data_IF_636144820109
#
_entry.id   IF_636144820109
#
_cell.length_a   1.000
_cell.length_b   1.000
_cell.length_c   1.000
_cell.angle_alpha   90.00
_cell.angle_beta   90.00
_cell.angle_gamma   90.00
#
_symmetry.space_group_name_H-M   'P 1'
#
loop_
_entity.id
_entity.type
_entity.pdbx_description
1 polymer ?
#
# COMPACT_ATOMS: atom_id res chain seq x y z
N UNK A 1 11.45 43.14 34.85
CA UNK A 1 11.74 42.90 33.97
C UNK A 1 11.16 43.24 32.74
N UNK A 2 11.73 44.14 31.77
CA UNK A 2 10.87 44.78 30.63
C UNK A 2 10.84 43.61 29.46
N UNK A 3 10.06 43.14 28.73
CA UNK A 3 9.79 44.22 27.71
C UNK A 3 8.21 44.11 27.68
N UNK A 4 7.40 45.02 26.83
CA UNK A 4 6.27 45.41 26.08
C UNK A 4 5.94 44.85 24.77
N UNK A 5 4.86 44.05 24.88
CA UNK A 5 3.67 44.51 23.67
C UNK A 5 3.85 44.60 22.13
N UNK A 6 2.79 44.04 21.47
CA UNK A 6 2.20 44.61 20.07
C UNK A 6 3.08 43.88 19.01
N UNK A 7 2.39 43.27 18.11
CA UNK A 7 0.77 43.11 17.64
C UNK A 7 -0.24 42.39 17.84
N UNK A 8 -1.67 42.19 17.46
CA UNK A 8 -2.59 42.80 17.09
C UNK A 8 -3.10 42.39 16.02
N UNK A 9 -4.18 41.33 16.16
CA UNK A 9 -4.89 40.64 15.39
C UNK A 9 -5.83 39.54 16.07
N UNK A 10 -6.87 40.17 16.07
CA UNK A 10 -8.11 39.60 16.43
C UNK A 10 -9.16 38.99 15.14
N UNK A 11 -8.62 37.74 15.44
CA UNK A 11 -9.83 37.47 14.31
C UNK A 11 -11.17 37.07 14.67
N UNK A 12 -12.21 38.61 14.19
CA UNK A 12 -13.34 38.39 14.16
C UNK A 12 -13.93 37.53 13.10
N UNK A 13 -14.77 36.23 14.43
CA UNK A 13 -15.43 35.29 13.41
C UNK A 13 -16.84 35.43 13.14
N UNK A 14 -17.08 36.44 12.39
CA UNK A 14 -18.33 36.92 11.54
C UNK A 14 -19.35 35.80 11.34
N UNK A 15 -20.12 35.41 11.61
CA UNK A 15 -21.59 34.63 11.11
C UNK A 15 -22.13 35.62 10.30
N UNK A 16 -21.92 35.07 9.18
CA UNK A 16 -22.92 35.52 8.08
C UNK A 16 -24.46 34.88 8.18
N UNK A 17 -25.20 35.94 8.27
CA UNK A 17 -26.78 35.05 8.63
C UNK A 17 -27.32 34.87 6.49
N UNK A 18 -27.53 33.32 6.54
CA UNK A 18 -28.41 32.98 5.19
C UNK A 18 -29.14 34.08 5.07
N UNK A 19 -28.89 34.87 4.02
CA UNK A 19 -30.16 35.19 3.25
C UNK A 19 -31.34 34.42 2.56
N UNK A 20 -32.49 34.16 3.39
CA UNK A 20 -33.38 33.15 3.05
C UNK A 20 -34.25 33.90 2.20
N UNK A 21 -34.59 33.59 0.91
CA UNK A 21 -35.39 34.28 0.05
C UNK A 21 -37.00 33.59 0.65
N UNK A 22 -38.12 34.83 0.96
CA UNK A 22 -38.91 34.63 1.25
C UNK A 22 -39.85 34.58 -0.15
N UNK A 23 -40.20 33.15 -0.21
CA UNK A 23 -41.89 33.28 -1.25
C UNK A 23 -42.69 33.04 -0.34
N UNK A 24 -43.91 33.34 -0.28
CA UNK A 24 -45.38 33.78 0.77
C UNK A 24 -46.13 32.17 0.96
N UNK A 25 -46.79 32.68 1.62
CA UNK A 25 -48.08 32.35 2.11
C UNK A 25 -48.23 30.98 2.84
N UNK A 26 -48.69 31.22 4.38
CA UNK A 26 -49.30 30.03 4.90
C UNK A 26 -48.35 29.57 6.58
N UNK A 27 -49.15 30.09 7.59
CA UNK A 27 -49.04 29.64 9.31
C UNK A 27 -49.66 28.51 9.19
N UNK A 28 -49.33 27.89 10.75
CA UNK A 28 -48.47 27.43 10.92
C UNK A 28 -48.36 25.96 11.27
N UNK A 29 -47.71 24.67 11.92
CA UNK A 29 -47.50 23.46 12.77
C UNK A 29 -46.31 22.77 12.61
N UNK A 30 -46.22 22.38 13.82
CA UNK A 30 -45.59 21.08 14.38
C UNK A 30 -43.49 21.02 14.53
N UNK A 31 -43.52 21.67 14.77
CA UNK A 31 -42.00 20.67 15.54
C UNK A 31 -42.28 19.54 16.18
N UNK A 32 -41.79 18.37 14.95
CA UNK A 32 -41.49 16.59 15.00
C UNK A 32 -40.25 16.31 15.40
N UNK A 33 -39.86 16.27 16.64
CA UNK A 33 -38.55 15.67 16.90
C UNK A 33 -38.91 14.20 16.51
N UNK A 34 -37.98 13.87 15.37
CA UNK A 34 -37.78 12.32 15.24
C UNK A 34 -36.86 11.66 16.54
N UNK A 35 -37.19 11.16 17.71
CA UNK A 35 -36.40 10.41 18.40
C UNK A 35 -36.19 9.08 17.61
N UNK A 36 -35.27 9.26 16.80
CA UNK A 36 -34.75 7.49 16.13
C UNK A 36 -34.81 6.57 17.20
N UNK A 37 -35.66 5.60 17.26
CA UNK A 37 -35.60 4.47 18.42
C UNK A 37 -35.16 3.62 17.13
N UNK A 38 -33.76 2.88 17.57
CA UNK A 38 -33.55 1.26 17.04
C UNK A 38 -34.47 0.89 16.19
N UNK A 39 -34.27 0.60 14.79
CA UNK A 39 -33.74 -0.88 14.60
C UNK A 39 -33.22 -0.97 12.76
N UNK A 40 -31.86 -1.64 12.96
CA UNK A 40 -31.76 -1.89 11.57
C UNK A 40 -30.89 -0.88 10.82
N UNK A 41 -29.53 -0.75 10.08
CA UNK A 41 -28.79 -0.28 9.09
C UNK A 41 -29.38 0.31 8.07
N UNK A 42 -28.84 1.70 7.99
CA UNK A 42 -28.44 2.55 7.11
C UNK A 42 -27.50 3.14 7.77
N UNK A 43 -26.37 3.41 6.80
CA UNK A 43 -25.46 4.38 7.03
C UNK A 43 -25.11 5.43 6.03
N UNK A 44 -25.71 6.85 6.55
CA UNK A 44 -25.86 8.01 6.09
C UNK A 44 -23.91 7.82 5.59
N UNK A 45 -23.74 7.90 4.59
CA UNK A 45 -22.28 8.80 4.30
C UNK A 45 -21.98 10.26 4.07
N UNK A 46 -21.53 10.61 5.37
CA UNK A 46 -21.44 11.98 5.39
C UNK A 46 -19.75 12.32 5.17
N UNK A 47 -20.01 13.35 4.62
CA UNK A 47 -18.02 13.64 3.84
C UNK A 47 -17.39 14.10 4.92
N UNK A 48 -15.96 13.33 4.47
CA UNK A 48 -14.86 13.22 4.70
C UNK A 48 -14.24 14.56 5.85
N UNK A 49 -14.30 14.87 6.91
CA UNK A 49 -13.30 15.57 7.71
C UNK A 49 -12.38 14.84 8.68
N UNK A 50 -11.23 15.23 7.90
CA UNK A 50 -9.66 14.56 9.03
C UNK A 50 -9.72 13.28 9.30
N UNK A 51 -9.09 12.14 8.18
CA UNK A 51 -8.98 11.17 9.23
C UNK A 51 -7.73 11.33 10.49
N UNK A 52 -8.05 10.90 11.17
CA UNK A 52 -6.84 10.62 12.46
C UNK A 52 -6.34 9.74 11.59
N UNK A 53 -4.55 9.81 12.27
CA UNK A 53 -3.81 9.11 12.60
C UNK A 53 -4.17 7.54 12.21
N UNK A 54 -4.58 6.96 13.35
CA UNK A 54 -5.10 6.09 13.96
C UNK A 54 -5.84 5.10 12.93
N UNK A 55 -6.33 5.22 12.21
CA UNK A 55 -7.66 4.39 10.96
C UNK A 55 -6.25 4.00 9.84
N UNK A 56 -5.44 4.05 10.08
CA UNK A 56 -4.27 3.58 8.44
C UNK A 56 -3.52 1.90 8.81
N UNK A 57 -3.70 0.94 8.14
CA UNK A 57 -2.88 -0.03 8.85
C UNK A 57 -1.06 0.28 8.53
N UNK A 58 -1.10 -0.51 9.94
CA UNK A 58 0.41 -0.64 10.24
C UNK A 58 1.06 -1.48 9.12
N UNK A 59 2.57 -1.25 8.17
CA UNK A 59 3.15 -1.45 7.68
C UNK A 59 4.20 -2.07 7.83
N UNK A 60 4.26 -3.13 7.93
CA UNK A 60 5.80 -3.94 8.03
C UNK A 60 6.42 -4.03 6.61
N UNK A 61 7.53 -4.11 6.45
CA UNK A 61 8.61 -4.35 5.66
C UNK A 61 9.50 -5.59 6.12
N UNK A 62 9.85 -6.38 5.63
CA UNK A 62 10.91 -7.73 6.25
C UNK A 62 11.78 -7.37 4.49
N UNK A 63 13.08 -6.58 5.28
CA UNK A 63 14.24 -6.42 3.81
C UNK A 63 14.16 -5.00 3.89
N UNK A 64 15.57 -4.79 4.69
CA UNK A 64 15.95 -3.05 4.71
C UNK A 64 17.10 -2.70 3.92
N UNK A 65 16.94 -3.18 2.20
CA UNK A 65 17.55 -3.04 1.03
C UNK A 65 17.16 -1.86 0.60
N UNK A 66 17.47 -1.44 -0.70
CA UNK A 66 17.59 -0.19 -1.56
C UNK A 66 16.13 -0.07 -1.59
N UNK A 67 15.23 -1.45 -2.10
CA UNK A 67 13.45 -1.60 -2.37
C UNK A 67 13.06 -0.82 -1.02
N UNK A 68 13.20 -1.94 0.07
CA UNK A 68 12.68 -1.75 1.60
C UNK A 68 12.79 -0.33 2.00
N UNK A 69 13.76 0.21 1.90
CA UNK A 69 14.39 1.75 2.54
C UNK A 69 13.17 2.87 1.91
N UNK A 70 13.30 2.27 0.26
CA UNK A 70 12.31 3.67 -0.74
C UNK A 70 10.98 3.50 0.05
N UNK A 71 10.30 2.56 -0.16
CA UNK A 71 9.10 2.14 0.18
C UNK A 71 9.12 2.70 2.00
N UNK A 72 9.55 2.22 2.56
CA UNK A 72 9.63 2.82 3.90
C UNK A 72 9.48 4.51 4.27
N UNK A 73 10.15 5.09 3.26
CA UNK A 73 10.13 6.79 2.85
C UNK A 73 8.81 7.00 2.36
N UNK A 74 8.50 6.47 1.05
CA UNK A 74 7.10 6.40 0.72
C UNK A 74 5.89 6.58 1.81
N UNK A 75 5.53 5.66 2.26
CA UNK A 75 5.00 4.77 3.43
C UNK A 75 4.52 5.74 4.42
N UNK A 76 6.30 6.10 4.89
CA UNK A 76 5.94 6.98 6.59
C UNK A 76 5.65 8.47 5.69
N UNK A 77 6.22 9.17 4.22
CA UNK A 77 5.32 10.19 3.81
C UNK A 77 3.59 10.22 3.32
N UNK A 78 3.60 9.05 2.80
CA UNK A 78 2.16 8.78 2.91
C UNK A 78 1.10 8.59 4.49
N UNK A 79 2.10 8.84 5.76
CA UNK A 79 1.53 9.22 6.91
C UNK A 79 1.08 7.24 7.88
N UNK A 80 1.49 6.31 7.29
CA UNK A 80 1.02 5.23 8.01
C UNK A 80 2.57 4.63 8.95
N UNK A 81 2.32 4.44 9.97
CA UNK A 81 3.22 3.30 10.54
C UNK A 81 3.79 2.81 10.08
N UNK A 82 5.07 3.11 9.95
CA UNK A 82 6.35 1.87 9.24
C UNK A 82 6.99 1.33 10.32
N UNK A 83 7.08 -0.32 10.20
CA UNK A 83 8.35 -1.44 11.08
C UNK A 83 9.01 -1.99 10.09
N UNK A 84 10.26 -1.71 10.25
CA UNK A 84 11.35 -2.52 9.40
C UNK A 84 12.16 -4.03 10.04
N UNK A 85 11.54 -4.98 9.50
CA UNK A 85 12.68 -6.55 10.64
C UNK A 85 13.91 -6.78 8.78
N UNK A 86 14.88 -7.39 9.20
CA UNK A 86 15.83 -7.76 8.57
C UNK A 86 17.16 -7.90 8.66
N UNK A 87 17.95 -8.18 7.76
CA UNK A 87 19.35 -7.69 7.86
C UNK A 87 19.81 -6.24 7.91
N UNK A 88 21.19 -5.91 8.43
CA UNK A 88 22.07 -6.81 9.62
C UNK A 88 21.45 -6.52 11.11
N UNK A 89 22.26 -7.04 11.98
CA UNK A 89 21.94 -7.28 13.39
C UNK A 89 20.90 -5.84 13.44
N UNK A 90 20.32 -5.91 14.26
CA UNK A 90 19.21 -5.01 14.94
C UNK A 90 20.07 -3.63 14.90
N UNK A 91 20.93 -3.49 15.99
CA UNK A 91 21.83 -2.03 16.03
C UNK A 91 22.34 -1.50 15.10
N UNK A 92 22.68 -2.27 14.24
CA UNK A 92 23.38 -1.52 12.68
C UNK A 92 22.46 -1.14 12.02
N UNK A 93 20.95 -1.88 11.77
CA UNK A 93 20.00 -1.57 11.22
C UNK A 93 19.54 -0.14 11.74
N UNK A 94 19.40 -0.29 13.10
CA UNK A 94 18.91 1.10 13.46
C UNK A 94 19.25 2.52 13.24
N UNK A 95 20.71 2.40 12.88
CA UNK A 95 21.69 3.15 12.67
C UNK A 95 21.88 3.90 11.16
N UNK A 96 21.13 2.53 9.98
CA UNK A 96 20.84 2.61 9.15
C UNK A 96 19.59 3.51 8.92
N UNK A 97 18.48 2.85 9.11
CA UNK A 97 17.32 3.00 8.76
C UNK A 97 16.67 4.80 9.52
N UNK A 98 17.82 4.82 10.62
CA UNK A 98 17.24 6.43 11.14
C UNK A 98 17.77 7.51 10.07
N UNK A 99 18.90 7.06 9.64
CA UNK A 99 19.31 8.32 8.59
C UNK A 99 18.85 7.96 6.82
N UNK A 100 18.51 6.80 6.47
CA UNK A 100 18.13 6.78 5.53
C UNK A 100 16.39 6.15 4.95
N UNK A 101 15.82 6.29 5.85
CA UNK A 101 14.50 6.07 6.23
C UNK A 101 13.87 6.69 7.72
N UNK A 102 14.28 8.36 7.98
CA UNK A 102 13.32 8.49 9.06
C UNK A 102 11.84 8.42 9.23
N UNK A 103 11.75 7.81 10.46
CA UNK A 103 10.59 7.75 10.86
C UNK A 103 9.91 6.43 10.70
N UNK A 104 10.48 5.52 9.88
CA UNK A 104 10.44 4.16 9.89
C UNK A 104 11.32 3.51 11.58
N UNK A 105 10.41 2.41 12.19
CA UNK A 105 10.64 2.07 13.14
C UNK A 105 11.15 0.45 13.21
N UNK A 106 12.41 0.21 13.57
CA UNK A 106 13.14 -1.14 13.42
C UNK A 106 12.99 -1.81 14.80
N UNK A 107 12.51 -3.18 13.84
CA UNK A 107 11.75 -3.92 15.14
C UNK A 107 12.41 -5.61 14.28
N UNK A 108 12.04 -6.60 15.52
CA UNK A 108 12.31 -7.60 15.32
C UNK A 108 11.51 -8.63 14.13
N UNK A 109 11.82 -9.82 13.36
CA UNK A 109 10.85 -10.50 12.67
C UNK A 109 9.61 -11.05 13.37
N UNK A 110 9.47 -11.38 14.77
CA UNK A 110 8.66 -11.71 15.68
C UNK A 110 7.42 -10.77 15.74
N UNK A 111 7.97 -9.37 16.38
CA UNK A 111 7.22 -8.25 16.42
C UNK A 111 6.61 -7.39 15.54
N UNK A 112 7.49 -7.45 14.08
CA UNK A 112 6.54 -7.10 12.38
C UNK A 112 5.41 -8.25 12.78
N UNK A 113 5.88 -9.38 12.71
CA UNK A 113 4.51 -10.21 12.15
C UNK A 113 3.50 -10.32 13.18
N UNK A 114 3.49 -9.96 14.50
CA UNK A 114 2.66 -9.72 15.20
C UNK A 114 2.16 -7.86 15.07
N UNK A 115 2.53 -7.17 15.06
CA UNK A 115 1.90 -5.80 15.28
C UNK A 115 1.46 -5.12 13.79
N UNK A 116 2.46 -6.07 12.73
CA UNK A 116 1.75 -5.67 11.21
C UNK A 116 0.19 -6.22 10.69
N UNK A 117 -0.46 -4.83 9.76
CA UNK A 117 -1.77 -5.63 9.23
C UNK A 117 -1.33 -5.95 7.96
N UNK A 118 -0.43 -5.22 7.59
CA UNK A 118 0.19 -6.14 6.15
C UNK A 118 2.13 -6.16 5.97
N UNK A 119 2.29 -6.71 4.97
CA UNK A 119 4.18 -6.80 5.13
C UNK A 119 4.09 -7.37 3.97
N UNK A 120 5.31 -6.44 3.48
CA UNK A 120 6.08 -6.22 1.99
C UNK A 120 7.79 -7.11 2.37
N UNK A 121 7.58 -8.06 1.94
CA UNK A 121 8.99 -9.18 1.48
C UNK A 121 9.74 -8.39 0.36
N UNK A 122 10.64 -7.97 0.54
CA UNK A 122 11.77 -6.69 0.28
C UNK A 122 12.96 -7.30 -0.08
N UNK A 123 13.10 -8.48 -0.51
CA UNK A 123 14.51 -9.73 -0.75
C UNK A 123 14.92 -9.65 -1.21
N UNK A 124 16.19 -9.97 -1.98
CA UNK A 124 16.60 -11.01 -2.91
C UNK A 124 15.80 -12.12 -3.27
N UNK A 125 15.67 -12.86 -3.91
CA UNK A 125 14.67 -14.05 -4.12
C UNK A 125 15.52 -15.37 -3.96
N UNK A 126 16.50 -15.63 -3.81
CA UNK A 126 17.60 -16.41 -3.49
C UNK A 126 17.61 -16.63 -1.48
N UNK A 127 17.09 -15.24 -1.13
CA UNK A 127 16.95 -15.15 0.54
C UNK A 127 15.54 -15.67 0.63
N UNK A 128 14.61 -15.74 -0.05
CA UNK A 128 13.14 -15.95 0.66
C UNK A 128 13.00 -17.09 1.17
N UNK A 129 13.70 -18.13 1.58
CA UNK A 129 13.86 -19.02 2.67
C UNK A 129 14.17 -18.42 3.86
N UNK A 130 14.33 -16.83 4.45
CA UNK A 130 15.34 -16.86 5.36
C UNK A 130 13.86 -16.04 5.74
N UNK A 131 13.32 -15.51 5.33
CA UNK A 131 11.69 -15.22 5.45
C UNK A 131 11.04 -15.77 6.57
N UNK A 132 10.40 -15.31 7.80
CA UNK A 132 9.65 -16.24 8.44
C UNK A 132 8.47 -16.58 8.02
N UNK A 133 8.21 -17.55 6.90
CA UNK A 133 6.70 -17.44 6.75
C UNK A 133 5.87 -17.75 7.54
N UNK A 134 5.79 -18.67 8.41
CA UNK A 134 5.16 -19.41 9.35
C UNK A 134 4.65 -18.25 10.53
N UNK A 135 5.14 -16.86 10.23
CA UNK A 135 4.74 -15.86 11.28
C UNK A 135 3.74 -15.04 10.53
N UNK A 136 3.71 -15.03 9.75
CA UNK A 136 2.95 -14.17 8.87
C UNK A 136 0.97 -14.84 8.55
N UNK A 137 0.77 -15.78 9.19
CA UNK A 137 -0.15 -16.48 9.50
C UNK A 137 -1.99 -15.27 8.88
N UNK A 138 -2.49 -15.32 8.36
CA UNK A 138 -3.76 -14.51 8.14
C UNK A 138 -3.37 -12.92 7.59
N UNK A 139 -2.32 -12.94 7.67
CA UNK A 139 -1.59 -11.49 7.07
C UNK A 139 -1.91 -11.47 5.68
N UNK A 140 -1.85 -10.32 5.06
CA UNK A 140 -1.33 -9.61 3.69
C UNK A 140 -0.32 -9.76 4.00
N UNK A 141 0.37 -10.31 2.53
CA UNK A 141 1.57 -10.33 2.44
C UNK A 141 2.09 -9.83 0.76
N UNK A 142 2.67 -8.44 1.07
CA UNK A 142 3.21 -8.12 -0.47
C UNK A 142 4.56 -8.58 -1.04
N UNK A 143 4.42 -9.93 -1.96
CA UNK A 143 5.99 -10.07 -2.42
C UNK A 143 6.19 -9.25 -3.75
N UNK A 144 7.22 -8.12 -3.25
CA UNK A 144 8.20 -7.42 -3.86
C UNK A 144 9.35 -7.98 -4.32
N UNK A 145 9.72 -9.17 -4.61
CA UNK A 145 11.04 -9.83 -4.53
C UNK A 145 11.18 -10.03 -6.06
N UNK A 146 12.07 -10.52 -6.85
CA UNK A 146 12.37 -10.78 -8.18
C UNK A 146 13.37 -12.15 -8.15
N UNK A 147 13.33 -12.80 -8.58
CA UNK A 147 13.67 -14.26 -9.09
C UNK A 147 14.67 -13.69 -10.39
N UNK A 148 15.98 -13.63 -10.65
CA UNK A 148 17.27 -13.39 -10.93
C UNK A 148 18.36 -14.02 -10.83
N UNK A 149 18.55 -14.56 -11.92
CA UNK A 149 19.23 -15.95 -11.82
C UNK A 149 21.17 -14.95 -11.99
N UNK A 150 21.47 -14.07 -12.40
CA UNK A 150 22.51 -13.13 -12.51
C UNK A 150 22.85 -12.82 -10.90
N UNK A 151 21.86 -12.62 -9.89
CA UNK A 151 22.02 -12.19 -8.42
C UNK A 151 22.12 -13.18 -7.53
N UNK A 152 20.93 -13.66 -7.55
CA UNK A 152 20.51 -15.20 -7.02
C UNK A 152 21.27 -16.48 -7.08
N UNK A 153 21.76 -16.54 -8.04
CA UNK A 153 22.46 -17.83 -8.63
C UNK A 153 20.78 -18.76 -9.64
N UNK A 154 21.36 -19.73 -10.51
CA UNK A 154 20.24 -20.51 -10.78
C UNK A 154 20.02 -21.83 -9.36
N UNK A 155 18.84 -21.46 -9.11
CA UNK A 155 17.58 -22.09 -8.47
C UNK A 155 17.20 -23.17 -9.09
N UNK A 156 17.50 -24.58 -8.76
CA UNK A 156 16.94 -25.78 -9.49
C UNK A 156 15.22 -25.30 -9.18
N UNK A 157 14.79 -25.39 -7.52
CA UNK A 157 13.47 -25.95 -7.16
C UNK A 157 12.79 -24.48 -7.98
N UNK A 158 13.69 -23.22 -8.14
CA UNK A 158 12.29 -22.41 -9.33
C UNK A 158 12.49 -22.45 -10.83
N UNK A 159 13.94 -23.08 -10.73
CA UNK A 159 14.13 -22.76 -12.62
C UNK A 159 12.86 -24.15 -13.44
N UNK A 160 13.21 -24.71 -12.53
CA UNK A 160 12.04 -26.47 -12.47
C UNK A 160 10.70 -26.16 -12.12
N UNK A 161 9.99 -25.16 -11.93
CA UNK A 161 8.71 -25.07 -10.94
C UNK A 161 7.89 -24.46 -12.29
N UNK A 162 6.75 -24.83 -12.34
CA UNK A 162 5.74 -24.58 -14.02
C UNK A 162 4.79 -23.19 -13.02
N UNK A 163 5.33 -23.16 -11.59
CA UNK A 163 4.26 -21.89 -10.88
C UNK A 163 5.11 -20.63 -11.07
N UNK A 164 4.65 -19.54 -10.39
CA UNK A 164 5.02 -18.17 -10.62
C UNK A 164 6.07 -18.33 -9.48
N UNK A 165 6.83 -17.40 -8.93
CA UNK A 165 7.83 -16.99 -8.31
C UNK A 165 6.94 -16.95 -6.61
N UNK A 166 5.65 -16.03 -7.13
CA UNK A 166 5.17 -15.86 -6.00
C UNK A 166 4.04 -16.68 -5.74
N UNK A 167 3.06 -17.35 -6.52
CA UNK A 167 2.80 -19.07 -6.38
C UNK A 167 3.71 -19.67 -5.38
N UNK A 168 5.15 -20.17 -5.88
CA UNK A 168 6.37 -20.61 -4.98
C UNK A 168 6.07 -20.35 -3.48
N UNK A 169 6.22 -19.03 -3.28
CA UNK A 169 6.64 -17.89 -1.75
C UNK A 169 4.74 -18.16 -1.21
N UNK A 170 3.73 -18.27 -2.11
CA UNK A 170 2.58 -18.68 -1.39
C UNK A 170 2.50 -20.21 -0.77
N UNK A 171 2.95 -21.14 -1.30
CA UNK A 171 3.26 -22.25 -0.85
C UNK A 171 3.64 -22.20 0.51
N UNK A 172 4.99 -21.75 0.76
CA UNK A 172 5.52 -21.20 1.99
C UNK A 172 5.02 -21.28 3.11
N UNK A 173 3.71 -20.55 3.31
CA UNK A 173 2.42 -20.51 4.04
C UNK A 173 1.15 -20.53 3.28
N UNK A 174 0.42 -21.57 3.02
CA UNK A 174 -0.88 -21.20 2.60
C UNK A 174 -1.45 -20.30 3.10
N UNK A 175 -1.53 -19.96 4.37
CA UNK A 175 -2.62 -19.00 5.25
C UNK A 175 -2.38 -17.94 5.12
N UNK A 176 -1.08 -17.05 4.58
CA UNK A 176 -0.76 -16.11 4.27
C UNK A 176 -1.64 -15.61 2.60
N UNK A 177 -1.97 -14.18 3.30
CA UNK A 177 -2.92 -14.07 1.77
C UNK A 177 -1.98 -13.04 0.96
N UNK A 178 -1.01 -14.16 0.15
CA UNK A 178 0.32 -13.19 -0.33
C UNK A 178 -0.69 -11.93 -2.11
N UNK A 179 -0.24 -11.60 -2.40
CA UNK A 179 -0.01 -10.17 -3.42
C UNK A 179 0.95 -9.72 -3.92
N UNK A 180 1.12 -10.20 -5.50
CA UNK A 180 2.47 -9.96 -6.23
C UNK A 180 2.22 -8.40 -6.41
N UNK A 181 2.93 -7.47 -6.12
CA UNK A 181 3.27 -6.21 -6.26
C UNK A 181 3.84 -5.58 -6.47
N UNK A 182 4.52 -3.88 -6.24
CA UNK A 182 5.77 -3.36 -6.26
C UNK A 182 7.28 -3.89 -7.11
N UNK A 183 7.49 -5.36 -7.60
CA UNK A 183 8.42 -5.44 -8.11
C UNK A 183 9.35 -5.08 -9.41
N UNK A 184 7.71 -4.71 -10.37
CA UNK A 184 8.36 -4.32 -11.77
C UNK A 184 8.62 -3.30 -11.63
N UNK A 185 8.75 -2.36 -10.72
CA UNK A 185 8.90 -0.88 -10.63
C UNK A 185 10.40 -0.69 -10.14
N UNK A 186 11.78 -0.06 -10.27
CA UNK A 186 13.00 0.24 -9.87
C UNK A 186 12.38 1.39 -8.84
N UNK A 187 13.69 0.94 -7.47
CA UNK A 187 13.38 1.59 -6.71
C UNK A 187 14.13 3.24 -6.85
N UNK A 188 14.72 3.49 -7.90
CA UNK A 188 14.83 4.60 -8.05
C UNK A 188 13.70 5.76 -8.55
N UNK A 189 13.05 4.71 -9.36
CA UNK A 189 11.78 5.19 -9.80
C UNK A 189 9.95 5.22 -8.75
N UNK A 190 10.58 4.41 -8.04
CA UNK A 190 9.45 4.65 -6.73
C UNK A 190 9.24 6.10 -6.11
N UNK A 191 10.57 6.43 -5.88
CA UNK A 191 10.33 7.92 -5.23
C UNK A 191 10.02 9.18 -6.57
N UNK A 192 10.83 9.11 -7.67
CA UNK A 192 10.96 9.95 -8.73
C UNK A 192 9.37 9.99 -9.06
N UNK A 193 8.59 8.88 -9.37
CA UNK A 193 7.63 9.01 -10.45
C UNK A 193 6.24 8.80 -9.41
N UNK A 194 6.27 9.02 -7.95
CA UNK A 194 5.06 9.24 -7.18
C UNK A 194 4.66 10.44 -7.84
N UNK A 195 3.21 10.51 -7.90
CA UNK A 195 2.49 11.67 -8.43
C UNK A 195 0.68 11.21 -8.07
N UNK A 196 0.45 12.80 -7.74
CA UNK A 196 -0.95 12.61 -6.98
C UNK A 196 -2.12 12.01 -7.55
N UNK A 197 -3.12 11.78 -7.13
CA UNK A 197 -3.93 10.95 -8.29
C UNK A 197 -4.49 11.92 -9.48
N UNK A 198 -5.18 11.08 -10.22
CA UNK A 198 -5.45 11.87 -11.38
C UNK A 198 -4.46 12.77 -12.56
N UNK A 199 -3.40 12.42 -12.06
CA UNK A 199 -2.51 13.04 -12.84
C UNK A 199 -1.83 12.33 -14.35
N UNK A 200 -1.90 12.43 -15.19
CA UNK A 200 -2.01 12.04 -16.56
C UNK A 200 -0.51 11.34 -16.82
N UNK A 201 0.07 11.43 -15.83
CA UNK A 201 1.29 11.04 -15.91
C UNK A 201 1.46 10.19 -14.70
N UNK A 202 0.52 9.61 -14.03
CA UNK A 202 0.65 9.03 -12.88
C UNK A 202 0.79 7.28 -13.37
N UNK A 203 2.27 6.79 -13.12
CA UNK A 203 2.28 5.39 -13.53
C UNK A 203 2.00 4.68 -12.74
N UNK A 204 1.13 3.33 -13.44
CA UNK A 204 0.59 2.25 -12.72
C UNK A 204 1.29 1.11 -12.03
N UNK A 205 0.54 0.17 -10.89
CA UNK A 205 1.35 -0.93 -10.81
C UNK A 205 0.34 -1.61 -10.24
N UNK A 206 0.43 -2.75 -10.68
CA UNK A 206 -0.55 -4.30 -10.56
C UNK A 206 -0.40 -4.39 -9.35
N UNK A 207 -1.55 -5.22 -9.09
CA UNK A 207 -2.58 -6.43 -7.90
C UNK A 207 -2.50 -7.28 -8.22
N UNK A 208 -1.91 -8.36 -7.93
CA UNK A 208 -2.38 -10.26 -8.26
C UNK A 208 -2.22 -10.59 -7.13
N UNK A 209 -2.88 -11.45 -6.75
CA UNK A 209 -3.14 -12.62 -5.40
C UNK A 209 -5.06 -13.12 -5.83
N UNK A 210 -4.70 -14.43 -4.90
CA UNK A 210 -5.84 -14.72 -4.96
C UNK A 210 -7.33 -14.46 -3.90
N UNK A 211 -6.67 -13.84 -3.13
CA UNK A 211 -8.13 -12.78 -2.34
C UNK A 211 -8.27 -11.66 -2.57
N UNK A 212 -9.53 -11.08 -2.72
CA UNK A 212 -9.56 -10.15 -3.28
C UNK A 212 -9.38 -8.82 -2.37
N UNK A 213 -10.03 -9.13 -1.22
CA UNK A 213 -10.29 -8.40 -0.37
C UNK A 213 -8.58 -7.72 0.30
N UNK A 214 -7.83 -8.42 0.25
CA UNK A 214 -6.13 -8.23 0.12
C UNK A 214 -5.51 -7.94 -0.87
N UNK A 215 -5.79 -7.49 -2.10
CA UNK A 215 -5.80 -7.04 -3.53
C UNK A 215 -6.59 -5.52 -3.45
N UNK A 216 -7.73 -5.41 -2.49
CA UNK A 216 -8.32 -4.13 -2.31
C UNK A 216 -7.36 -3.48 -1.71
N UNK A 217 -7.07 -3.95 -0.33
CA UNK A 217 -6.06 -3.37 0.81
C UNK A 217 -4.82 -2.68 0.41
N UNK A 218 -4.09 -3.86 -1.01
CA UNK A 218 -2.51 -3.25 -1.73
C UNK A 218 -3.05 -2.07 -2.56
N UNK A 219 -4.19 -2.20 -3.28
CA UNK A 219 -4.59 -1.45 -4.55
C UNK A 219 -4.44 0.22 -3.38
N UNK A 220 -5.16 0.21 -2.28
CA UNK A 220 -5.21 1.52 -1.68
C UNK A 220 -4.01 2.33 -0.83
N UNK A 221 -2.88 0.93 -0.79
CA UNK A 221 -1.75 1.72 -0.28
C UNK A 221 -0.98 2.28 -1.49
N UNK A 222 -1.11 1.36 -2.70
CA UNK A 222 -0.49 1.83 -3.88
C UNK A 222 -1.39 3.06 -4.63
N UNK A 223 -2.28 3.51 -4.46
CA UNK A 223 -2.87 4.50 -4.87
C UNK A 223 -2.03 5.58 -3.55
N UNK A 224 -2.15 5.52 -2.20
CA UNK A 224 -1.76 6.27 -1.27
C UNK A 224 -0.22 6.48 -1.21
N UNK A 225 0.73 5.63 -1.94
CA UNK A 225 1.75 6.09 -2.52
C UNK A 225 2.40 6.69 -3.85
N UNK A 226 1.62 7.24 -4.39
CA UNK A 226 0.88 7.82 -5.86
C UNK A 226 0.93 6.53 -6.95
N UNK A 227 0.76 5.98 -7.10
CA UNK A 227 0.62 5.47 -8.28
C UNK A 227 -0.55 4.83 -8.36
N UNK A 228 -0.98 4.40 -9.81
CA UNK A 228 -2.29 3.67 -10.39
C UNK A 228 -2.27 2.17 -10.17
N UNK A 229 -3.34 1.71 -9.20
CA UNK A 229 -3.36 0.13 -9.09
C UNK A 229 -4.20 0.01 -10.09
N UNK A 230 -3.94 -1.28 -10.33
CA UNK A 230 -4.36 -2.20 -11.40
C UNK A 230 -4.67 -3.30 -10.90
N UNK A 231 -6.14 -3.89 -10.91
CA UNK A 231 -6.21 -5.47 -10.20
C UNK A 231 -5.72 -6.03 -11.60
N UNK A 232 -5.06 -7.13 -11.05
CA UNK A 232 -4.49 -8.51 -12.38
C UNK A 232 -4.93 -9.87 -11.85
N UNK A 233 -5.80 -9.92 -10.48
CA UNK A 233 -6.71 -11.16 -10.73
C UNK A 233 -5.90 -11.82 -9.96
N UNK A 234 -6.27 -13.19 -9.83
CA UNK A 234 -5.43 -14.27 -9.43
C UNK A 234 -3.85 -14.36 -9.47
N UNK A 235 -3.41 -14.88 -8.65
CA UNK A 235 -2.19 -14.88 -8.01
C UNK A 235 -1.18 -15.18 -9.18
N UNK A 236 -1.40 -16.35 -10.10
CA UNK A 236 -0.69 -16.92 -11.75
C UNK A 236 -0.65 -16.07 -12.21
N UNK A 237 -1.35 -14.72 -12.40
CA UNK A 237 -1.48 -13.58 -13.58
C UNK A 237 0.27 -13.11 -13.28
N UNK A 238 0.53 -13.25 -11.93
CA UNK A 238 1.53 -11.99 -11.81
C UNK A 238 3.17 -12.46 -12.21
N UNK A 239 3.18 -13.88 -12.96
CA UNK A 239 3.99 -14.05 -14.26
C UNK A 239 4.24 -12.71 -15.07
N UNK A 240 3.30 -11.99 -15.59
CA UNK A 240 3.32 -11.17 -16.76
C UNK A 240 4.28 -9.69 -15.38
N UNK A 241 4.58 -9.78 -14.18
CA UNK A 241 5.73 -8.77 -13.56
C UNK A 241 6.80 -8.95 -13.39
N UNK A 242 7.23 -10.75 -13.45
CA UNK A 242 8.34 -11.05 -13.33
C UNK A 242 9.34 -10.45 -14.76
N UNK A 243 10.82 -10.87 -14.17
CA UNK A 243 11.92 -10.23 -15.06
C UNK A 243 11.64 -11.22 -16.25
N UNK A 244 12.05 -10.51 -17.59
CA UNK A 244 11.67 -11.16 -18.90
C UNK A 244 10.14 -11.15 -19.39
N UNK A 245 9.29 -10.95 -18.55
CA UNK A 245 8.26 -10.64 -19.24
C UNK A 245 7.22 -9.02 -19.28
N UNK A 246 6.55 -8.99 -19.55
CA UNK A 246 6.39 -7.60 -20.85
C UNK A 246 5.81 -6.27 -20.14
N UNK A 247 5.54 -6.27 -18.87
CA UNK A 247 5.47 -5.30 -17.92
C UNK A 247 6.67 -4.76 -16.63
N UNK A 248 7.55 -5.68 -16.51
CA UNK A 248 8.79 -5.63 -15.74
C UNK A 248 9.49 -4.63 -16.70
N UNK A 249 9.29 -3.26 -15.28
CA UNK A 249 10.63 -2.36 -15.49
C UNK A 249 10.35 -1.34 -17.05
N UNK A 250 8.86 -1.31 -16.86
CA UNK A 250 8.66 -0.19 -18.12
C UNK A 250 7.38 0.78 -17.20
N UNK A 251 7.04 1.82 -17.54
CA UNK A 251 6.55 3.11 -17.62
C UNK A 251 5.03 2.85 -18.02
N UNK A 252 3.83 2.88 -17.64
CA UNK A 252 3.02 1.89 -18.32
C UNK A 252 1.89 2.96 -17.61
N UNK A 253 1.11 3.36 -18.26
CA UNK A 253 -0.52 3.80 -17.58
C UNK A 253 -1.12 3.10 -17.60
N UNK A 254 -2.42 3.01 -16.22
CA UNK A 254 -3.48 2.17 -15.65
C UNK A 254 -4.04 1.11 -17.31
N UNK A 255 -4.52 1.82 -18.38
CA UNK A 255 -5.08 1.66 -19.41
C UNK A 255 -3.76 0.26 -20.42
N UNK A 256 -2.73 0.40 -19.86
CA UNK A 256 -1.59 -0.32 -20.87
C UNK A 256 -1.69 -2.07 -20.32
N UNK A 257 -1.36 -1.27 -18.82
CA UNK A 257 -0.83 -2.20 -17.86
C UNK A 257 -1.94 -3.86 -17.90
N UNK A 258 -3.34 -2.67 -17.74
CA UNK A 258 -4.72 -3.77 -17.39
C UNK A 258 -4.45 -4.68 -19.07
N UNK A 259 -4.09 -4.38 -19.74
CA UNK A 259 -3.99 -4.84 -21.87
C UNK A 259 -2.73 -5.87 -21.18
N UNK A 260 -1.85 -5.58 -20.26
CA UNK A 260 -1.07 -6.92 -20.32
C UNK A 260 -1.04 -7.96 -19.08
N UNK A 261 -1.82 -7.52 -18.28
CA UNK A 261 -2.34 -8.16 -17.22
C UNK A 261 -3.50 -9.44 -17.58
N UNK A 262 -4.53 -9.08 -18.64
CA UNK A 262 -6.10 -9.74 -19.13
C UNK A 262 -5.29 -10.89 -19.84
N UNK A 263 -5.26 -11.70 -19.28
CA UNK A 263 -4.85 -13.52 -19.90
C UNK A 263 -5.19 -13.23 -21.36
N UNK A 264 -3.98 -13.44 -22.14
CA UNK A 264 -4.39 -13.56 -23.73
C UNK A 264 -5.55 -14.83 -23.35
N UNK A 265 -6.51 -14.48 -24.07
CA UNK A 265 -7.92 -15.77 -24.50
C UNK A 265 -6.83 -16.18 -25.52
N UNK A 266 -6.58 -17.47 -25.66
CA UNK A 266 -5.57 -18.15 -26.41
C UNK A 266 -6.72 -17.93 -27.63
N UNK A 267 -6.30 -17.16 -28.81
CA UNK A 267 -6.64 -17.45 -30.28
C UNK A 267 -5.82 -18.71 -30.62
N UNK A 268 -6.76 -19.88 -30.26
CA UNK A 268 -6.16 -21.32 -31.06
C UNK A 268 -6.22 -21.14 -32.60
N UNK A 269 -4.85 -20.67 -32.89
CA UNK A 269 -5.01 -20.60 -34.06
C UNK A 269 -4.93 -22.23 -34.85
#
# INVERSE_FOLDING_TARGET
>A
MHVHAWFGTTVDLRLFPAVAERTGSGMPAGFTAFICMRTHRFRCVVGWENQDVTDRPVIGIYGAGKVGTALARLLVASGHRVLIAGSPRQTALDLVVGVVAPGAEVTSPDDLAETADVIIVAVPFGKAGTVPWHAFDDRIVVDAMNYWPPVDGNIAEIDDDPRTTSEVNAARNPRARVVKSLNHLGYHEMEDDSMAAGSPLRRALAVVGDDADARAVVAEIIDELGFDPVDGGELRHGVALEPGHPAFGRELSAGELAALLTPAVHLAA
#
